data_IF_128944733876
#
_entry.id   IF_128944733876
#
_cell.length_a   1.000
_cell.length_b   1.000
_cell.length_c   1.000
_cell.angle_alpha   90.00
_cell.angle_beta   90.00
_cell.angle_gamma   90.00
#
_symmetry.space_group_name_H-M   'P 1'
#
loop_
_entity.id
_entity.type
_entity.pdbx_description
1 polymer ?
#
# COMPACT_ATOMS: atom_id res chain seq x y z
N UNK A 1 2.39 -3.25 -11.81
CA UNK A 1 2.28 -2.01 -10.57
C UNK A 1 3.62 -1.43 -10.65
N UNK A 2 5.21 -1.94 -10.63
CA UNK A 2 6.43 -1.75 -10.71
C UNK A 2 6.49 -0.11 -11.96
N UNK A 3 6.61 -0.89 -13.05
CA UNK A 3 7.01 0.12 -14.49
C UNK A 3 6.11 1.50 -14.63
N UNK A 4 4.55 1.23 -14.18
CA UNK A 4 4.09 2.57 -13.64
C UNK A 4 4.54 3.22 -12.82
N UNK A 5 4.10 2.70 -11.70
CA UNK A 5 4.66 3.72 -10.59
C UNK A 5 6.06 4.64 -10.90
N UNK A 6 6.98 3.97 -11.68
CA UNK A 6 8.45 4.42 -11.41
C UNK A 6 8.24 4.87 -12.26
N UNK A 7 7.74 5.18 -13.53
CA UNK A 7 7.40 6.29 -14.53
C UNK A 7 7.07 7.61 -14.42
N UNK A 8 5.75 7.14 -13.52
CA UNK A 8 4.83 8.50 -12.82
C UNK A 8 5.75 8.98 -12.06
N UNK A 9 6.31 8.58 -11.02
CA UNK A 9 7.13 9.18 -10.11
C UNK A 9 8.33 9.82 -10.34
N UNK A 10 8.85 9.24 -11.59
CA UNK A 10 10.03 9.81 -12.31
C UNK A 10 9.27 11.24 -12.81
N UNK A 11 8.34 11.27 -13.74
CA UNK A 11 7.62 12.61 -14.21
C UNK A 11 7.62 13.55 -13.27
N UNK A 12 6.99 12.73 -12.01
CA UNK A 12 6.26 13.86 -11.17
C UNK A 12 7.65 14.30 -10.34
N UNK A 13 8.61 13.80 -9.96
CA UNK A 13 10.10 13.99 -9.59
C UNK A 13 10.54 14.76 -10.13
N UNK A 14 10.76 14.76 -10.86
CA UNK A 14 11.61 16.35 -12.03
C UNK A 14 10.59 17.54 -11.89
N UNK A 15 9.64 17.57 -11.60
CA UNK A 15 9.07 18.72 -11.61
C UNK A 15 9.16 18.91 -9.90
N UNK A 16 8.38 17.96 -9.24
CA UNK A 16 8.73 18.88 -7.94
C UNK A 16 10.29 19.00 -7.30
N UNK A 17 11.34 18.73 -8.11
CA UNK A 17 12.76 19.04 -7.76
C UNK A 17 13.21 20.70 -8.61
N UNK A 18 12.23 20.69 -9.33
CA UNK A 18 12.27 21.88 -10.17
C UNK A 18 11.73 23.34 -9.45
N UNK A 19 10.23 22.82 -8.85
CA UNK A 19 9.65 23.40 -8.01
C UNK A 19 9.70 23.55 -6.51
N UNK A 20 10.94 22.82 -6.05
CA UNK A 20 11.46 22.31 -4.92
C UNK A 20 10.20 22.40 -3.55
N UNK A 21 9.51 21.40 -3.90
CA UNK A 21 8.27 21.07 -3.16
C UNK A 21 7.27 20.30 -3.82
N UNK A 22 7.17 19.24 -2.97
CA UNK A 22 6.08 17.93 -3.23
C UNK A 22 6.29 17.12 -2.70
N UNK A 23 4.66 16.08 -2.78
CA UNK A 23 5.08 14.90 -1.94
C UNK A 23 4.36 13.87 -3.04
N UNK A 24 5.11 12.50 -2.38
CA UNK A 24 4.72 11.13 -3.10
C UNK A 24 4.20 10.61 -2.47
N UNK A 25 2.70 9.68 -2.65
CA UNK A 25 2.08 9.08 -1.66
C UNK A 25 2.08 7.59 -2.32
N UNK A 26 3.12 6.44 -2.06
CA UNK A 26 3.36 4.73 -2.87
C UNK A 26 2.23 4.05 -2.07
N UNK A 27 1.06 3.62 -2.92
CA UNK A 27 0.17 2.67 -2.62
C UNK A 27 0.73 1.74 -1.85
N UNK A 28 1.08 0.94 -0.98
CA UNK A 28 1.52 -0.35 -1.07
C UNK A 28 0.67 -1.47 -0.62
N UNK A 29 0.96 -2.46 0.12
CA UNK A 29 0.07 -2.88 0.99
C UNK A 29 0.81 -4.25 1.65
N UNK A 30 0.03 -4.52 3.01
CA UNK A 30 0.48 -5.38 4.51
C UNK A 30 1.54 -6.54 3.72
N UNK A 31 0.82 -7.21 2.06
CA UNK A 31 1.55 -8.06 1.82
C UNK A 31 3.13 -8.09 1.37
N UNK A 32 3.69 -6.32 1.10
CA UNK A 32 4.73 -5.98 0.67
C UNK A 32 5.46 -5.69 2.61
N UNK A 33 5.16 -6.09 3.25
CA UNK A 33 5.22 -6.26 4.51
C UNK A 33 5.90 -7.59 4.81
N UNK A 34 4.83 -8.36 4.70
CA UNK A 34 4.60 -10.28 5.66
C UNK A 34 4.76 -10.99 4.05
N UNK A 35 4.16 -10.98 2.80
CA UNK A 35 3.91 -11.88 2.11
C UNK A 35 2.29 -11.82 1.82
N UNK A 36 2.47 -12.89 0.98
CA UNK A 36 0.88 -13.64 0.33
C UNK A 36 1.13 -14.73 -0.09
N UNK A 37 0.12 -15.69 0.53
CA UNK A 37 0.36 -16.78 -0.03
C UNK A 37 -0.62 -16.95 -1.16
N UNK A 38 -0.13 -17.64 -2.52
CA UNK A 38 -0.81 -17.51 -3.49
C UNK A 38 -0.54 -16.41 -4.40
N UNK A 39 0.04 -14.99 -3.83
CA UNK A 39 0.30 -13.79 -4.25
C UNK A 39 1.95 -13.38 -4.44
N UNK A 40 2.78 -14.10 -4.10
CA UNK A 40 4.74 -13.85 -4.37
C UNK A 40 4.67 -13.11 -5.39
N UNK A 41 3.98 -13.08 -6.54
CA UNK A 41 4.35 -11.58 -7.39
C UNK A 41 3.79 -10.08 -7.28
N UNK A 42 2.82 -10.46 -6.75
CA UNK A 42 2.09 -9.50 -5.90
C UNK A 42 2.72 -8.84 -5.01
N UNK A 43 3.11 -9.72 -3.73
CA UNK A 43 3.60 -9.36 -2.79
C UNK A 43 5.20 -8.64 -2.89
N UNK A 44 6.18 -9.15 -3.96
CA UNK A 44 6.86 -8.76 -4.44
C UNK A 44 7.05 -7.31 -4.81
N UNK A 45 6.28 -6.99 -5.67
CA UNK A 45 5.43 -5.72 -6.42
C UNK A 45 5.45 -4.54 -5.67
N UNK A 46 4.78 -4.65 -3.93
CA UNK A 46 4.65 -4.24 -3.13
C UNK A 46 5.43 -3.93 -2.12
N UNK A 47 6.50 -5.20 -1.97
CA UNK A 47 7.74 -5.04 -1.29
C UNK A 47 8.54 -3.64 -1.90
N UNK A 48 8.84 -4.07 -3.11
CA UNK A 48 9.81 -3.10 -4.29
C UNK A 48 9.07 -1.57 -3.88
N UNK A 49 7.90 -1.27 -4.19
CA UNK A 49 7.11 0.02 -3.53
C UNK A 49 8.16 0.66 -2.04
N UNK A 50 7.87 -0.08 -1.50
CA UNK A 50 8.08 0.13 0.28
C UNK A 50 9.98 0.15 -0.06
N UNK A 51 10.81 -0.40 -0.52
CA UNK A 51 11.94 0.25 -0.83
C UNK A 51 12.06 1.25 -1.75
N UNK A 52 11.83 1.73 -3.18
CA UNK A 52 11.32 3.16 -3.87
C UNK A 52 11.04 4.18 -2.80
N UNK A 53 10.01 4.07 -1.99
CA UNK A 53 9.48 4.78 -0.92
C UNK A 53 10.87 5.63 -0.01
N UNK A 54 11.73 4.60 0.36
CA UNK A 54 12.70 4.63 1.29
C UNK A 54 14.16 5.60 0.49
N UNK A 55 14.57 4.94 -0.66
CA UNK A 55 15.30 5.45 -1.81
C UNK A 55 15.01 6.63 -2.28
N UNK A 56 13.77 6.93 -2.97
CA UNK A 56 13.40 8.39 -3.20
C UNK A 56 13.29 9.51 -2.12
N UNK A 57 13.11 9.16 -0.61
CA UNK A 57 13.13 9.84 0.21
C UNK A 57 14.34 10.38 0.59
N UNK A 58 15.59 10.08 0.71
CA UNK A 58 16.96 10.14 0.43
C UNK A 58 17.41 11.05 -0.48
N UNK A 59 17.08 10.59 -1.85
CA UNK A 59 17.38 11.40 -3.02
C UNK A 59 16.51 12.46 -3.09
N UNK A 60 15.31 12.82 -2.94
CA UNK A 60 14.45 14.02 -3.43
C UNK A 60 14.20 14.72 -1.52
N UNK A 61 14.79 14.22 -0.29
CA UNK A 61 14.85 15.22 0.12
C UNK A 61 15.10 16.31 0.55
N UNK A 62 16.71 16.60 -0.40
CA UNK A 62 17.32 17.82 -0.17
C UNK A 62 16.47 18.96 -1.12
N UNK A 63 15.39 18.96 -2.23
CA UNK A 63 14.63 19.29 -2.98
C UNK A 63 13.50 19.78 -2.07
N UNK A 64 13.65 19.93 -0.43
CA UNK A 64 11.91 19.57 -0.17
C UNK A 64 10.79 18.59 -0.42
N UNK A 65 10.77 17.63 -1.36
CA UNK A 65 10.03 16.44 -1.58
C UNK A 65 10.12 15.22 -0.70
N UNK A 66 8.79 15.12 0.05
CA UNK A 66 8.26 13.93 0.27
C UNK A 66 8.07 12.76 -0.43
N UNK A 67 8.68 11.44 0.52
CA UNK A 67 8.23 10.57 -0.08
C UNK A 67 7.83 9.50 0.42
N UNK A 68 6.48 9.12 0.37
CA UNK A 68 5.44 8.55 2.39
C UNK A 68 4.64 7.29 1.08
N UNK A 69 4.89 6.27 1.74
CA UNK A 69 3.91 4.79 1.67
C UNK A 69 2.81 4.72 2.42
N UNK A 70 1.69 3.87 1.83
CA UNK A 70 0.58 3.40 2.75
C UNK A 70 1.02 2.27 2.32
N UNK A 71 0.47 0.73 3.49
CA UNK A 71 0.23 -0.27 2.75
C UNK A 71 -0.94 -0.39 3.83
N UNK A 72 -2.09 -0.32 2.93
CA UNK A 72 -3.38 -1.26 3.45
C UNK A 72 -3.59 -2.36 3.87
N UNK A 73 -3.98 -3.16 4.99
CA UNK A 73 -4.62 -4.05 5.07
C UNK A 73 -5.78 -4.63 4.48
N UNK A 74 -6.55 -5.47 5.14
CA UNK A 74 -7.68 -6.14 4.93
C UNK A 74 -8.36 -4.85 4.81
N UNK A 75 -9.41 -4.32 3.74
CA UNK A 75 -10.30 -3.64 3.87
C UNK A 75 -11.73 -4.15 3.29
N UNK A 76 -12.41 -2.78 3.50
CA UNK A 76 -14.33 -3.43 3.10
C UNK A 76 -14.18 -3.87 1.40
N UNK A 77 -15.20 -4.40 0.82
CA UNK A 77 -14.97 -5.07 -0.46
C UNK A 77 -14.65 -3.95 -1.36
N UNK A 78 -13.88 -3.64 -2.52
CA UNK A 78 -13.24 -3.41 -3.15
C UNK A 78 -13.97 -3.78 -4.90
N UNK A 79 -13.93 -3.25 -6.03
CA UNK A 79 -14.37 -3.36 -7.03
C UNK A 79 -12.89 -4.57 -7.80
N UNK A 80 -11.90 -4.64 -6.96
CA UNK A 80 -10.73 -5.51 -7.23
C UNK A 80 -11.09 -7.15 -7.08
N UNK A 81 -12.37 -7.29 -5.82
CA UNK A 81 -12.65 -8.53 -5.98
C UNK A 81 -13.58 -9.35 -6.89
N UNK A 82 -13.30 -9.63 -8.32
CA UNK A 82 -14.11 -9.83 -9.32
C UNK A 82 -13.87 -11.23 -9.08
N UNK A 83 -14.86 -12.01 -9.61
CA UNK A 83 -14.96 -13.22 -9.39
C UNK A 83 -13.71 -13.98 -10.19
N UNK A 84 -13.32 -13.61 -11.22
CA UNK A 84 -12.28 -13.82 -11.78
C UNK A 84 -10.93 -14.01 -10.89
N UNK A 85 -10.70 -13.03 -10.46
CA UNK A 85 -9.67 -12.67 -9.15
C UNK A 85 -9.81 -13.49 -7.92
N UNK A 86 -11.33 -14.24 -7.65
CA UNK A 86 -11.57 -15.20 -6.28
C UNK A 86 -11.11 -16.27 -6.67
N UNK A 87 -11.60 -16.33 -7.79
CA UNK A 87 -10.95 -17.99 -8.90
C UNK A 87 -9.99 -18.56 -8.72
N UNK A 88 -9.18 -17.25 -9.45
CA UNK A 88 -7.63 -17.72 -9.23
C UNK A 88 -6.96 -17.71 -8.43
N UNK A 89 -7.27 -17.13 -7.05
CA UNK A 89 -6.73 -16.81 -5.74
C UNK A 89 -6.49 -18.10 -5.14
N UNK A 90 -8.17 -18.67 -5.50
CA UNK A 90 -8.68 -19.66 -4.75
C UNK A 90 -7.93 -21.04 -4.98
N UNK A 91 -7.56 -20.70 -6.50
CA UNK A 91 -6.90 -21.72 -7.01
C UNK A 91 -5.70 -22.13 -6.81
N UNK A 92 -5.20 -20.43 -6.76
CA UNK A 92 -3.37 -21.14 -6.12
C UNK A 92 -3.55 -21.23 -4.32
N UNK A 93 -4.41 -21.44 -3.44
CA UNK A 93 -4.38 -21.35 -2.33
C UNK A 93 -4.87 -23.23 -1.98
N UNK A 94 -5.72 -23.98 -3.50
CA UNK A 94 -6.00 -24.86 -2.98
C UNK A 94 -7.15 -25.09 -2.05
N UNK A 95 -8.08 -24.09 -2.34
CA UNK A 95 -9.45 -23.74 -1.97
C UNK A 95 -10.76 -23.31 -2.51
N UNK A 96 -11.88 -23.49 -1.90
CA UNK A 96 -12.69 -22.93 -2.70
C UNK A 96 -12.78 -21.16 -2.71
N UNK A 97 -13.91 -20.40 -3.69
CA UNK A 97 -14.25 -19.22 -3.68
C UNK A 97 -15.25 -19.23 -2.04
N UNK A 98 -16.03 -19.88 -1.68
CA UNK A 98 -16.48 -19.87 -0.53
C UNK A 98 -15.75 -19.84 0.69
N UNK A 99 -14.81 -20.77 0.69
CA UNK A 99 -13.56 -20.48 1.71
C UNK A 99 -12.88 -19.03 1.67
N UNK A 100 -12.25 -18.79 0.44
CA UNK A 100 -11.85 -17.97 0.46
C UNK A 100 -12.72 -16.64 1.29
N UNK A 101 -13.72 -16.74 0.42
CA UNK A 101 -14.83 -15.34 1.40
C UNK A 101 -14.78 -15.42 2.30
N UNK A 102 -15.11 -16.87 3.12
CA UNK A 102 -14.84 -16.49 4.28
C UNK A 102 -13.66 -16.41 5.49
N UNK A 103 -12.90 -16.80 4.44
CA UNK A 103 -11.34 -15.88 5.23
C UNK A 103 -11.44 -14.66 5.14
N UNK A 104 -12.11 -13.61 4.48
CA UNK A 104 -12.16 -12.33 4.61
C UNK A 104 -12.66 -11.75 5.35
N UNK A 105 -13.72 -12.45 5.95
CA UNK A 105 -15.30 -12.06 6.88
C UNK A 105 -14.62 -12.49 8.54
N UNK A 106 -13.39 -13.39 8.45
CA UNK A 106 -12.83 -13.59 9.57
C UNK A 106 -11.68 -12.44 9.71
N UNK A 107 -12.50 -11.65 10.65
CA UNK A 107 -11.95 -10.53 11.28
C UNK A 107 -11.06 -10.55 12.46
N UNK A 108 -10.91 -12.45 12.86
CA UNK A 108 -10.70 -12.44 14.57
C UNK A 108 -8.74 -12.35 14.08
N UNK A 109 -8.32 -12.72 12.84
CA UNK A 109 -6.89 -12.24 12.86
C UNK A 109 -6.59 -10.84 12.81
N UNK A 110 -7.09 -9.84 13.15
CA UNK A 110 -7.22 -8.29 13.20
C UNK A 110 -7.56 -7.71 14.37
N UNK A 111 -6.57 -7.01 15.17
CA UNK A 111 -6.53 -6.79 16.09
C UNK A 111 -7.91 -5.92 16.71
N UNK A 112 -8.44 -4.89 15.65
CA UNK A 112 -9.43 -4.42 15.96
C UNK A 112 -10.59 -4.93 15.09
N UNK A 113 -10.31 -6.21 15.34
CA UNK A 113 -11.66 -6.79 14.93
C UNK A 113 -12.71 -6.58 14.00
N UNK A 114 -12.13 -5.88 12.99
CA UNK A 114 -12.77 -5.39 11.79
C UNK A 114 -12.10 -5.42 10.74
N UNK A 115 -12.72 -5.33 9.21
CA UNK A 115 -11.64 -4.83 8.17
C UNK A 115 -12.10 -3.16 8.24
N UNK A 116 -10.74 -2.56 7.43
CA UNK A 116 -10.61 -1.29 7.39
C UNK A 116 -11.95 -0.35 6.46
N UNK A 117 -12.44 0.66 6.83
CA UNK A 117 -13.37 1.39 5.74
C UNK A 117 -11.77 2.47 5.00
N UNK A 118 -12.42 2.17 3.54
CA UNK A 118 -11.89 2.88 2.45
C UNK A 118 -11.39 4.35 3.14
N UNK A 119 -12.46 4.99 3.35
CA UNK A 119 -12.34 6.16 3.75
C UNK A 119 -10.77 6.74 4.96
N UNK A 120 -10.92 5.27 5.92
CA UNK A 120 -9.59 5.39 6.63
C UNK A 120 -8.72 5.47 5.86
N UNK A 121 -8.12 4.96 4.73
CA UNK A 121 -6.97 5.19 4.15
C UNK A 121 -6.92 6.13 3.28
N UNK A 122 -8.08 7.23 2.78
CA UNK A 122 -8.05 8.28 2.05
C UNK A 122 -7.63 9.45 3.13
N UNK A 123 -8.18 9.37 4.35
CA UNK A 123 -8.19 10.07 5.10
C UNK A 123 -6.46 10.56 5.70
N UNK A 124 -6.26 9.11 5.75
CA UNK A 124 -4.75 9.18 6.20
C UNK A 124 -4.21 9.54 5.14
N UNK A 125 -4.21 9.17 3.60
CA UNK A 125 -3.49 9.85 2.65
C UNK A 125 -3.64 11.24 2.56
N UNK A 126 -4.54 11.74 2.80
CA UNK A 126 -4.87 13.37 2.63
C UNK A 126 -3.86 14.00 3.97
N UNK A 127 -4.15 13.13 4.85
CA UNK A 127 -2.92 13.79 6.33
C UNK A 127 -1.23 13.97 5.90
N UNK A 128 -1.13 12.79 4.98
CA UNK A 128 0.17 12.88 4.23
C UNK A 128 0.79 13.74 3.47
N UNK A 129 -0.33 14.16 2.37
CA UNK A 129 -0.04 15.01 1.59
C UNK A 129 -0.49 16.56 2.01
N UNK A 130 -0.64 16.48 3.42
CA UNK A 130 -0.88 17.92 4.06
C UNK A 130 0.78 18.52 4.78
N UNK A 131 0.60 19.65 5.16
CA UNK A 131 1.86 20.11 5.44
C UNK A 131 1.81 19.54 7.16
N UNK A 132 0.56 19.18 7.53
CA UNK A 132 0.75 18.58 8.90
C UNK A 132 1.67 17.48 8.83
N UNK A 133 2.20 16.84 7.66
CA UNK A 133 3.06 15.73 7.69
C UNK A 133 4.21 16.31 7.13
N UNK A 134 4.92 17.30 7.20
CA UNK A 134 6.05 17.66 6.79
C UNK A 134 7.47 17.41 7.09
N UNK A 135 7.11 16.58 8.22
CA UNK A 135 8.57 15.70 8.72
C UNK A 135 8.45 14.73 8.97
N UNK A 136 7.12 13.82 7.87
CA UNK A 136 7.13 12.11 7.23
C UNK A 136 7.52 12.25 5.87
N UNK A 137 8.34 11.10 5.72
CA UNK A 137 9.01 10.81 4.65
C UNK A 137 9.86 9.59 5.20
N UNK A 138 10.37 8.70 4.01
CA UNK A 138 11.00 7.42 3.57
C UNK A 138 10.63 6.44 4.69
N UNK A 139 9.41 6.02 5.08
CA UNK A 139 8.65 5.15 5.67
C UNK A 139 7.42 4.91 5.22
N UNK A 140 6.83 3.64 4.98
CA UNK A 140 5.52 2.86 5.04
C UNK A 140 4.70 2.69 5.73
N UNK A 141 3.68 3.44 6.05
CA UNK A 141 2.52 3.68 7.02
C UNK A 141 1.87 2.26 7.17
N UNK A 142 2.04 1.23 8.14
CA UNK A 142 0.69 0.56 7.91
C UNK A 142 -0.91 0.68 8.09
N UNK A 143 -1.96 0.81 7.49
CA UNK A 143 -3.37 0.75 7.52
C UNK A 143 -3.82 -0.53 7.48
N UNK A 144 -3.74 -0.85 8.87
CA UNK A 144 -3.90 -2.68 8.96
C UNK A 144 -4.25 -3.04 10.31
N UNK A 145 -5.27 -2.38 11.29
CA UNK A 145 -5.82 -2.86 12.16
C UNK A 145 -4.92 -3.41 13.42
N UNK A 146 -3.71 -3.45 13.01
CA UNK A 146 -3.16 -3.84 13.96
C UNK A 146 -2.53 -5.39 13.22
N UNK A 147 -2.89 -5.81 12.28
CA UNK A 147 -2.49 -7.14 11.57
C UNK A 147 -1.18 -7.33 11.50
N UNK A 148 -0.44 -5.87 11.04
CA UNK A 148 0.48 -6.50 10.19
C UNK A 148 1.68 -5.18 10.83
N UNK A 149 2.51 -6.07 11.53
CA UNK A 149 3.82 -5.44 12.29
C UNK A 149 5.17 -4.97 11.43
N UNK A 150 5.15 -3.29 11.26
CA UNK A 150 5.63 -2.42 10.35
C UNK A 150 7.25 -3.24 10.80
#
# INVERSE_FOLDING_TARGET
NQRGLFLISQAAGKVFVDQKHGVIVNMSSESGAEGSEGQSIYAATKAALNSYTRSWAKELGKYNVRVVGVAPGIMEETGLRTIEYETALAYTRGITVEQLREGYSKTSTIPLNRSGKLSEVADFVCYLLSEKASYITGVTCNVAGGKTRG
#
